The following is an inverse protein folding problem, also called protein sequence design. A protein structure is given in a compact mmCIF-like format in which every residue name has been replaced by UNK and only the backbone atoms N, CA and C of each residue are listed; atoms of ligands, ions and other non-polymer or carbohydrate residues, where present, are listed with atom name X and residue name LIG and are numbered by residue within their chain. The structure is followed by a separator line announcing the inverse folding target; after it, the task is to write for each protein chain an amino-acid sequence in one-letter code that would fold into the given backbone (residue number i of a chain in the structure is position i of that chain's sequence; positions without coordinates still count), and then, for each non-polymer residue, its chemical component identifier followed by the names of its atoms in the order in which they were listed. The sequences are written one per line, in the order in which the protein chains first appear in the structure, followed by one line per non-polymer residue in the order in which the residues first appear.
data_IF_560363913304
#
_entry.id   IF_560363913304
#
_cell.length_a   1.000
_cell.length_b   1.000
_cell.length_c   1.000
_cell.angle_alpha   90.00
_cell.angle_beta   90.00
_cell.angle_gamma   90.00
#
_symmetry.space_group_name_H-M   'P 1'
#
loop_
_entity.id
_entity.type
_entity.pdbx_description
1 polymer ?
#
# COMPACT_ATOMS: atom_id res chain seq x y z
N UNK A 1 3.37 25.69 -13.01
CA UNK A 1 3.57 24.53 -13.83
C UNK A 1 4.74 24.08 -13.48
N UNK A 2 4.95 22.97 -13.08
CA UNK A 2 5.90 22.04 -13.30
C UNK A 2 6.00 20.72 -13.68
N UNK A 3 6.79 20.34 -14.92
CA UNK A 3 6.94 19.03 -15.48
C UNK A 3 8.53 18.59 -15.26
N UNK A 4 8.42 17.73 -15.39
CA UNK A 4 9.30 16.74 -15.13
C UNK A 4 9.70 15.42 -15.70
N UNK A 5 10.63 15.28 -16.26
CA UNK A 5 11.08 13.52 -17.49
C UNK A 5 12.02 13.26 -17.07
N UNK A 6 12.15 11.78 -17.17
CA UNK A 6 13.61 10.86 -16.45
C UNK A 6 13.61 9.87 -17.23
N UNK A 7 14.56 9.49 -17.17
CA UNK A 7 15.03 7.93 -18.27
C UNK A 7 15.83 7.62 -16.87
N UNK A 8 15.61 6.42 -16.56
CA UNK A 8 16.82 5.79 -15.95
C UNK A 8 17.17 3.94 -17.04
N UNK A 9 18.09 3.51 -17.29
CA UNK A 9 18.43 2.72 -17.92
C UNK A 9 19.94 1.81 -17.54
N UNK A 10 20.17 0.59 -17.34
CA UNK A 10 21.02 -0.26 -16.39
C UNK A 10 21.63 -1.22 -17.40
N UNK A 11 22.62 -0.99 -18.13
CA UNK A 11 23.73 -0.72 -19.00
C UNK A 11 24.37 -2.41 -18.52
N UNK A 12 24.49 -2.59 -17.40
CA UNK A 12 25.13 -4.09 -17.17
C UNK A 12 24.74 -4.29 -16.07
N UNK A 13 25.34 -5.44 -15.55
CA UNK A 13 25.28 -6.67 -14.87
C UNK A 13 23.78 -7.46 -14.35
N UNK A 14 22.44 -8.01 -13.87
CA UNK A 14 21.84 -8.89 -13.87
C UNK A 14 20.59 -8.67 -14.54
N UNK A 15 20.54 -7.16 -14.74
CA UNK A 15 19.96 -6.22 -15.00
C UNK A 15 19.79 -5.48 -16.28
N UNK A 16 20.79 -5.77 -16.42
CA UNK A 16 21.61 -4.92 -18.05
C UNK A 16 20.43 -4.57 -19.07
N UNK A 17 18.88 -4.88 -18.75
CA UNK A 17 18.22 -4.51 -20.34
C UNK A 17 16.81 -3.94 -19.22
N UNK A 18 17.05 -3.85 -18.03
CA UNK A 18 16.29 -3.09 -17.12
C UNK A 18 15.96 -1.77 -17.46
N UNK A 19 15.13 -1.01 -17.85
CA UNK A 19 14.89 0.32 -18.55
C UNK A 19 13.68 1.01 -17.89
N UNK A 20 13.64 2.56 -17.36
CA UNK A 20 12.75 3.20 -17.46
C UNK A 20 12.10 4.10 -17.92
N UNK A 21 11.04 4.78 -18.14
CA UNK A 21 11.43 6.25 -19.02
C UNK A 21 9.97 7.03 -18.47
N UNK A 22 9.74 7.73 -18.14
CA UNK A 22 8.72 8.47 -17.72
C UNK A 22 8.48 9.93 -17.75
N UNK A 23 7.42 10.39 -17.70
CA UNK A 23 7.19 11.95 -17.25
C UNK A 23 5.67 12.23 -16.32
N UNK A 24 6.40 13.21 -15.71
CA UNK A 24 5.19 14.12 -14.85
C UNK A 24 4.75 15.14 -15.29
N UNK A 25 3.79 15.85 -15.28
CA UNK A 25 3.53 17.20 -15.39
C UNK A 25 2.34 17.75 -13.93
N UNK A 26 2.51 18.34 -13.39
CA UNK A 26 1.94 19.39 -12.18
C UNK A 26 1.60 20.32 -12.76
N UNK A 27 0.07 20.80 -12.72
CA UNK A 27 -0.32 22.55 -13.19
C UNK A 27 -1.34 22.99 -12.17
N UNK A 28 -1.25 23.96 -11.43
CA UNK A 28 -1.98 24.75 -10.11
C UNK A 28 -3.02 25.35 -10.69
N UNK A 29 -4.05 24.87 -10.70
CA UNK A 29 -5.23 25.90 -11.27
C UNK A 29 -5.54 26.97 -10.59
N UNK A 30 -5.10 27.87 -9.43
CA UNK A 30 -5.15 28.74 -8.91
C UNK A 30 -3.88 30.03 -8.59
N UNK A 31 -3.90 31.07 -8.66
CA UNK A 31 -2.44 31.71 -8.27
C UNK A 31 -1.61 31.55 -7.07
N UNK A 32 -2.49 30.92 -5.99
CA UNK A 32 -2.40 30.35 -4.96
C UNK A 32 -1.83 29.08 -4.66
N UNK A 33 -0.61 27.81 -4.70
CA UNK A 33 -0.86 26.70 -5.33
C UNK A 33 -1.21 26.08 -4.05
N UNK A 34 -1.53 26.97 -2.84
CA UNK A 34 -2.37 26.13 -1.47
C UNK A 34 -3.92 25.41 -1.65
N UNK A 35 -4.08 26.00 -2.86
CA UNK A 35 -5.37 25.87 -3.13
C UNK A 35 -6.09 24.41 -4.18
N UNK A 36 -5.59 24.53 -5.35
CA UNK A 36 -5.88 23.59 -6.24
C UNK A 36 -4.58 23.08 -7.02
N UNK A 37 -4.51 21.83 -7.31
CA UNK A 37 -3.22 21.45 -7.99
C UNK A 37 -3.80 19.95 -8.49
N UNK A 38 -3.36 19.70 -9.96
CA UNK A 38 -3.29 18.41 -10.62
C UNK A 38 -2.49 18.03 -10.81
N UNK A 39 -1.77 16.77 -10.71
CA UNK A 39 -1.10 16.23 -11.32
C UNK A 39 -0.99 15.14 -12.40
N UNK A 40 -0.53 14.66 -13.35
CA UNK A 40 -0.82 13.69 -13.82
C UNK A 40 0.63 13.01 -14.61
N UNK A 41 0.40 11.90 -14.51
CA UNK A 41 2.41 11.03 -15.05
C UNK A 41 1.56 9.68 -15.92
N UNK A 42 3.02 10.03 -16.81
CA UNK A 42 2.64 8.27 -17.13
C UNK A 42 4.43 7.54 -17.57
N UNK A 43 4.13 6.39 -17.23
CA UNK A 43 5.79 5.64 -17.36
C UNK A 43 5.99 4.31 -17.71
N UNK A 44 6.79 4.12 -18.58
CA UNK A 44 7.21 3.13 -19.42
C UNK A 44 8.33 2.09 -18.43
N UNK A 45 8.39 0.98 -18.16
CA UNK A 45 9.44 0.22 -17.34
C UNK A 45 9.35 -1.39 -17.97
N UNK A 46 10.67 -1.55 -18.75
CA UNK A 46 11.18 -2.95 -18.98
C UNK A 46 12.15 -3.58 -17.98
N UNK A 47 11.80 -4.67 -17.28
CA UNK A 47 12.69 -5.36 -16.48
C UNK A 47 12.62 -7.08 -16.81
N UNK A 48 13.99 -7.59 -17.06
CA UNK A 48 14.38 -8.72 -17.24
C UNK A 48 13.71 -9.21 -15.88
N UNK A 49 13.24 -10.52 -16.22
CA UNK A 49 12.96 -11.80 -14.47
C UNK A 49 14.09 -11.69 -14.09
N UNK A 50 14.26 -12.11 -12.22
CA UNK A 50 14.99 -12.01 -11.52
C UNK A 50 15.59 -13.21 -12.14
N UNK A 51 17.07 -13.55 -11.15
CA UNK A 51 17.75 -14.87 -11.62
C UNK A 51 17.30 -16.03 -11.18
N UNK A 52 16.66 -15.88 -9.58
CA UNK A 52 16.30 -17.20 -8.88
C UNK A 52 15.23 -17.07 -9.71
N UNK A 53 13.67 -16.87 -10.94
CA UNK A 53 12.99 -16.70 -11.32
C UNK A 53 13.35 -17.71 -12.38
N UNK A 54 14.60 -17.36 -12.85
CA UNK A 54 14.93 -18.37 -14.34
C UNK A 54 15.66 -19.10 -14.10
N UNK A 55 16.15 -19.17 -13.00
CA UNK A 55 17.14 -20.60 -12.50
C UNK A 55 16.84 -21.15 -10.86
N UNK A 56 17.12 -21.87 -10.48
CA UNK A 56 17.15 -22.66 -8.93
C UNK A 56 17.22 -23.31 -8.68
N UNK A 57 17.85 -24.26 -7.77
CA UNK A 57 18.44 -25.53 -7.65
C UNK A 57 18.35 -25.39 -6.25
N UNK A 58 17.09 -25.89 -5.72
CA UNK A 58 17.16 -26.51 -4.19
C UNK A 58 16.72 -27.64 -3.90
N UNK A 59 16.96 -28.44 -2.71
CA UNK A 59 16.53 -29.41 -2.51
C UNK A 59 15.35 -30.15 -2.46
N UNK A 60 14.15 -29.21 -2.41
CA UNK A 60 12.96 -29.21 -2.44
C UNK A 60 12.04 -28.93 -4.30
N UNK A 61 12.81 -28.32 -4.81
CA UNK A 61 12.18 -27.63 -6.02
C UNK A 61 13.53 -27.28 -6.73
N UNK A 62 13.64 -27.19 -8.27
CA UNK A 62 14.56 -26.88 -8.89
C UNK A 62 13.63 -26.32 -10.72
N UNK A 63 14.46 -25.30 -11.18
CA UNK A 63 13.83 -25.20 -12.54
C UNK A 63 14.65 -24.41 -12.97
N UNK A 64 14.75 -24.33 -14.81
CA UNK A 64 15.81 -23.60 -15.76
C UNK A 64 14.39 -23.39 -16.74
N UNK A 65 14.41 -22.18 -16.52
CA UNK A 65 13.52 -21.17 -17.28
C UNK A 65 14.19 -20.03 -18.00
N UNK A 66 15.28 -20.17 -18.29
CA UNK A 66 15.95 -19.38 -18.98
C UNK A 66 15.97 -19.70 -20.34
N UNK A 67 15.78 -18.32 -20.82
CA UNK A 67 15.03 -18.03 -22.06
C UNK A 67 13.56 -17.87 -22.79
N UNK A 68 13.14 -19.04 -21.31
CA UNK A 68 11.09 -18.98 -21.09
C UNK A 68 10.52 -18.08 -20.81
N UNK A 69 11.17 -17.21 -19.83
CA UNK A 69 10.70 -15.77 -19.63
C UNK A 69 10.91 -14.87 -19.87
N UNK A 70 9.85 -13.69 -20.69
CA UNK A 70 10.10 -12.64 -21.46
C UNK A 70 10.65 -12.00 -20.13
N UNK A 71 10.92 -10.46 -20.61
CA UNK A 71 11.01 -9.34 -19.98
C UNK A 71 9.94 -8.77 -19.28
N UNK A 72 9.48 -8.67 -18.15
CA UNK A 72 8.32 -7.60 -17.85
C UNK A 72 8.27 -5.98 -18.43
N UNK A 73 7.26 -5.81 -18.82
CA UNK A 73 7.06 -4.51 -19.41
C UNK A 73 5.50 -3.96 -18.44
N UNK A 74 5.71 -2.62 -18.21
CA UNK A 74 4.82 -1.97 -17.21
C UNK A 74 4.62 -0.75 -17.76
N UNK A 75 3.23 -0.25 -18.16
CA UNK A 75 3.09 0.93 -18.87
C UNK A 75 1.90 1.61 -17.69
N UNK A 76 2.75 2.45 -16.75
CA UNK A 76 1.17 2.67 -15.43
C UNK A 76 1.07 4.31 -16.11
N UNK A 77 -0.15 4.41 -15.95
CA UNK A 77 -0.57 5.90 -16.09
C UNK A 77 -1.60 6.95 -14.64
N UNK A 78 -0.78 7.57 -14.42
CA UNK A 78 -1.72 8.11 -12.98
C UNK A 78 -2.27 9.41 -13.35
N UNK A 79 -3.04 9.87 -12.35
CA UNK A 79 -3.64 11.31 -12.33
C UNK A 79 -4.03 11.34 -10.50
N UNK A 80 -3.91 12.65 -10.10
CA UNK A 80 -4.48 13.19 -9.05
C UNK A 80 -4.44 14.50 -9.07
N UNK A 81 -5.72 14.92 -8.00
CA UNK A 81 -6.26 15.96 -7.67
C UNK A 81 -5.71 16.27 -6.02
N UNK A 82 -5.11 17.28 -5.72
CA UNK A 82 -4.92 17.57 -4.29
C UNK A 82 -5.65 18.87 -4.60
N UNK A 83 -6.60 19.03 -3.10
CA UNK A 83 -7.51 20.04 -3.02
C UNK A 83 -7.11 20.85 -1.13
N UNK A 84 -5.96 21.16 -0.84
CA UNK A 84 -5.69 21.11 0.54
C UNK A 84 -6.37 22.69 1.19
N UNK A 85 -7.25 22.94 0.55
CA UNK A 85 -8.23 24.39 1.29
C UNK A 85 -9.64 22.95 2.03
N UNK A 86 -9.61 21.90 1.35
CA UNK A 86 -10.66 20.92 1.50
C UNK A 86 -10.18 20.24 2.88
N UNK A 87 -8.63 19.27 2.76
CA UNK A 87 -8.14 18.53 2.63
C UNK A 87 -8.05 17.31 2.14
N UNK A 88 -8.38 17.54 1.04
CA UNK A 88 -8.74 16.15 -0.05
C UNK A 88 -8.25 16.07 -0.53
N UNK A 89 -7.69 14.69 -1.18
CA UNK A 89 -6.51 14.06 -2.07
C UNK A 89 -7.45 12.69 -2.79
N UNK A 90 -7.28 12.99 -4.35
CA UNK A 90 -8.26 12.14 -4.82
C UNK A 90 -7.05 11.85 -6.23
N UNK A 91 -7.17 10.51 -6.30
CA UNK A 91 -6.38 9.73 -7.57
C UNK A 91 -6.72 8.48 -8.02
N UNK A 92 -6.17 8.20 -9.32
CA UNK A 92 -6.20 7.36 -9.80
C UNK A 92 -4.91 6.67 -10.87
N UNK A 93 -4.78 5.38 -10.71
CA UNK A 93 -3.68 4.72 -10.72
C UNK A 93 -3.83 3.74 -11.69
N UNK A 94 -3.48 3.44 -13.18
CA UNK A 94 -3.60 2.47 -13.95
C UNK A 94 -2.33 1.23 -14.19
N UNK A 95 -2.17 0.55 -14.31
CA UNK A 95 -0.92 0.01 -14.77
C UNK A 95 -1.02 -1.28 -15.73
N UNK A 96 -0.79 -1.50 -17.11
CA UNK A 96 -0.85 -2.24 -17.86
C UNK A 96 0.31 -3.05 -17.92
N UNK A 97 0.34 -4.16 -17.45
CA UNK A 97 1.63 -5.31 -17.25
C UNK A 97 1.23 -6.13 -18.88
N UNK A 98 2.61 -6.47 -19.65
CA UNK A 98 3.16 -7.69 -20.35
C UNK A 98 4.16 -8.66 -19.94
N UNK A 99 3.95 -9.69 -19.83
CA UNK A 99 5.09 -10.98 -19.38
C UNK A 99 5.09 -11.06 -17.84
N UNK A 100 3.62 -10.30 -17.01
CA UNK A 100 3.74 -9.82 -15.48
C UNK A 100 3.71 -11.69 -14.92
N UNK A 101 4.74 -11.65 -14.53
CA UNK A 101 5.76 -12.70 -13.39
C UNK A 101 4.98 -13.36 -12.27
N UNK A 102 4.56 -14.19 -11.92
CA UNK A 102 3.82 -14.83 -10.76
C UNK A 102 4.34 -16.06 -9.97
N UNK A 103 4.35 -16.48 -8.94
CA UNK A 103 4.69 -17.91 -8.44
C UNK A 103 2.76 -18.53 -8.85
N UNK A 104 3.08 -19.72 -9.10
CA UNK A 104 1.75 -19.98 -9.40
C UNK A 104 1.05 -20.71 -8.63
N UNK A 105 0.27 -22.25 -8.54
CA UNK A 105 -0.53 -22.64 -7.15
C UNK A 105 0.49 -23.64 -6.83
N UNK A 106 1.63 -24.29 -7.65
CA UNK A 106 2.45 -25.31 -7.40
C UNK A 106 4.00 -24.48 -6.64
N UNK A 107 4.30 -23.37 -6.68
CA UNK A 107 4.78 -22.28 -6.37
C UNK A 107 6.07 -22.15 -7.59
N UNK A 108 5.92 -22.39 -8.77
CA UNK A 108 6.59 -22.25 -9.84
C UNK A 108 6.05 -21.22 -10.71
N UNK A 109 7.42 -20.31 -10.66
CA UNK A 109 7.62 -19.43 -11.80
C UNK A 109 6.33 -19.20 -13.08
N UNK A 110 5.61 -18.41 -13.53
CA UNK A 110 4.37 -18.72 -14.21
C UNK A 110 4.74 -17.29 -14.75
N UNK A 111 4.67 -16.96 -16.60
CA UNK A 111 3.84 -15.40 -16.85
C UNK A 111 2.74 -15.90 -17.10
N UNK A 112 1.63 -14.80 -16.95
CA UNK A 112 0.30 -14.02 -17.77
C UNK A 112 0.97 -12.68 -18.61
N UNK A 113 0.60 -13.39 -20.03
CA UNK A 113 1.03 -12.35 -21.33
C UNK A 113 0.03 -10.97 -21.18
N UNK A 114 -0.80 -10.47 -20.24
CA UNK A 114 -1.43 -9.21 -20.01
C UNK A 114 -2.10 -9.31 -18.82
N UNK A 115 -1.77 -8.48 -18.15
CA UNK A 115 -2.57 -7.64 -17.07
C UNK A 115 -3.11 -6.33 -16.19
N UNK A 116 -3.98 -5.77 -15.80
CA UNK A 116 -4.31 -4.99 -16.11
C UNK A 116 -4.82 -4.60 -14.88
N UNK A 117 -4.13 -3.26 -13.90
CA UNK A 117 -5.06 -3.64 -12.79
C UNK A 117 -5.29 -1.41 -12.70
N UNK A 118 -6.32 -1.53 -12.30
CA UNK A 118 -6.77 -0.04 -12.09
C UNK A 118 -6.72 -0.16 -10.61
N UNK A 119 -6.36 0.88 -10.07
CA UNK A 119 -6.38 1.77 -8.42
C UNK A 119 -6.91 2.75 -8.61
N UNK A 120 -8.19 3.34 -7.39
CA UNK A 120 -8.52 4.37 -7.26
C UNK A 120 -8.42 4.94 -6.16
N UNK A 121 -8.30 6.14 -5.80
CA UNK A 121 -7.86 6.27 -4.08
C UNK A 121 -8.59 8.11 -3.59
N UNK A 122 -9.42 7.79 -2.31
CA UNK A 122 -9.95 8.89 -1.92
C UNK A 122 -9.51 8.47 -0.86
N UNK A 123 -8.63 10.15 -0.51
CA UNK A 123 -7.75 10.90 1.67
C UNK A 123 -9.00 11.89 1.63
N UNK A 124 -9.20 11.78 2.91
CA UNK A 124 -9.91 13.16 3.34
C UNK A 124 -9.51 13.23 4.60
N UNK A 125 -9.11 14.58 5.25
CA UNK A 125 -8.35 15.11 6.05
C UNK A 125 -9.84 16.14 6.73
N UNK A 126 -9.73 16.46 8.41
CA UNK A 126 -10.87 17.28 8.94
C UNK A 126 -10.42 17.62 10.01
N UNK A 127 -10.09 19.08 10.63
CA UNK A 127 -9.79 19.54 11.43
C UNK A 127 -10.74 20.54 11.86
N UNK A 128 -11.58 20.23 12.40
CA UNK A 128 -12.49 21.75 13.29
C UNK A 128 -12.63 21.69 14.34
N UNK A 129 -12.86 22.39 15.62
CA UNK A 129 -13.53 22.43 17.10
C UNK A 129 -13.13 21.31 17.64
N UNK A 130 -11.31 21.20 17.28
CA UNK A 130 -10.86 19.75 18.41
C UNK A 130 -11.14 18.57 17.87
N UNK A 131 -11.84 18.31 16.89
CA UNK A 131 -12.22 17.23 16.11
C UNK A 131 -11.13 16.83 14.79
N UNK A 132 -10.71 15.87 14.75
CA UNK A 132 -9.58 15.29 14.23
C UNK A 132 -10.02 13.91 13.11
N UNK A 133 -10.68 14.01 11.88
CA UNK A 133 -10.39 12.91 11.07
C UNK A 133 -9.56 12.87 10.16
N UNK A 134 -9.52 11.65 9.75
CA UNK A 134 -9.13 11.30 8.68
C UNK A 134 -9.45 9.98 8.16
N UNK A 135 -9.86 9.95 6.73
CA UNK A 135 -9.87 8.53 5.77
C UNK A 135 -9.38 8.35 4.75
N UNK A 136 -9.14 7.14 4.43
CA UNK A 136 -8.44 7.00 2.90
C UNK A 136 -8.88 5.82 2.59
N UNK A 137 -9.52 5.78 1.32
CA UNK A 137 -10.18 4.38 0.60
C UNK A 137 -9.54 4.09 -0.51
N UNK A 138 -9.20 2.82 -0.90
CA UNK A 138 -8.58 2.38 -2.35
C UNK A 138 -8.96 1.60 -2.54
N UNK A 139 -10.09 1.69 -3.62
CA UNK A 139 -10.54 0.86 -4.69
C UNK A 139 -9.73 0.18 -5.57
N UNK A 140 -9.53 -1.30 -6.24
CA UNK A 140 -8.68 -2.27 -7.00
C UNK A 140 -9.34 -2.86 -8.01
N UNK A 141 -9.13 -3.03 -9.45
CA UNK A 141 -9.62 -3.76 -9.76
C UNK A 141 -8.33 -4.72 -10.44
N UNK A 142 -8.77 -5.75 -10.80
CA UNK A 142 -7.65 -6.62 -11.63
C UNK A 142 -8.36 -7.45 -12.73
N UNK A 143 -7.77 -7.50 -13.72
CA UNK A 143 -8.53 -8.00 -15.35
C UNK A 143 -8.46 -9.56 -14.73
N UNK A 144 -6.76 -10.30 -14.01
CA UNK A 144 -6.76 -11.62 -13.37
C UNK A 144 -7.20 -11.46 -12.24
N UNK A 145 -7.99 -11.42 -11.46
CA UNK A 145 -7.91 -11.91 -10.01
C UNK A 145 -7.97 -12.62 -9.51
N UNK A 146 -7.75 -13.78 -10.08
CA UNK A 146 -7.07 -15.40 -9.92
C UNK A 146 -5.35 -15.63 -9.84
N UNK A 147 -4.84 -14.24 -10.63
CA UNK A 147 -3.18 -14.59 -10.60
C UNK A 147 -2.87 -13.14 -9.68
N UNK A 148 -3.72 -12.27 -9.47
CA UNK A 148 -3.07 -10.72 -8.48
C UNK A 148 -3.66 -11.22 -7.19
N UNK A 149 -3.08 -11.39 -6.01
CA UNK A 149 -3.69 -11.20 -4.86
C UNK A 149 -4.26 -10.17 -4.18
N UNK A 150 -5.17 -9.42 -4.97
CA UNK A 150 -5.69 -8.07 -3.93
C UNK A 150 -6.86 -7.96 -3.91
N UNK A 151 -7.38 -7.35 -2.91
CA UNK A 151 -8.85 -6.84 -2.30
C UNK A 151 -9.45 -5.89 -3.06
N UNK A 152 -10.52 -6.02 -2.87
CA UNK A 152 -11.46 -4.74 -3.92
C UNK A 152 -11.21 -3.31 -3.38
N UNK A 153 -11.61 -3.46 -1.91
CA UNK A 153 -11.30 -2.13 -1.52
C UNK A 153 -10.79 -2.44 0.08
N UNK A 154 -9.70 -1.48 0.43
CA UNK A 154 -9.02 -1.29 1.09
C UNK A 154 -9.54 0.51 1.67
N UNK A 155 -9.45 0.52 3.28
CA UNK A 155 -9.69 1.29 3.68
C UNK A 155 -9.00 1.74 5.18
N UNK A 156 -8.49 2.95 5.78
CA UNK A 156 -8.14 3.44 6.44
C UNK A 156 -8.76 4.69 7.32
N UNK A 157 -9.76 4.50 8.65
CA UNK A 157 -10.09 5.83 9.26
C UNK A 157 -9.43 5.54 10.20
N UNK A 158 -9.68 7.38 10.62
CA UNK A 158 -9.39 7.77 12.26
C UNK A 158 -10.30 8.77 12.19
N UNK A 159 -10.92 9.02 13.63
CA UNK A 159 -11.53 9.93 14.72
C UNK A 159 -10.65 9.94 15.92
N UNK A 160 -10.51 11.16 16.10
CA UNK A 160 -10.26 12.15 17.24
C UNK A 160 -10.58 13.62 18.25
N UNK A 161 -10.29 13.62 19.22
CA UNK A 161 -10.72 14.23 20.16
C UNK A 161 -9.27 15.14 20.21
N UNK A 162 -8.61 16.50 19.98
CA UNK A 162 -7.86 17.28 20.49
C UNK A 162 -8.25 17.91 21.13
N UNK A 163 -7.73 18.60 22.23
CA UNK A 163 -7.49 19.50 23.23
C UNK A 163 -6.13 20.21 23.92
N UNK A 164 -6.64 20.80 24.01
CA UNK A 164 -5.18 21.82 24.53
C UNK A 164 -5.69 21.71 25.91
N UNK A 165 -5.28 21.75 26.82
CA UNK A 165 -5.41 21.31 28.34
C UNK A 165 -4.63 22.52 28.99
N UNK A 166 -3.14 22.88 29.01
CA UNK A 166 -1.93 23.43 29.49
C UNK A 166 -1.70 24.70 27.87
N UNK A 167 -1.89 25.91 27.93
CA UNK A 167 -2.05 26.76 26.69
C UNK A 167 -0.43 26.36 26.59
N UNK A 168 -0.23 25.98 25.18
CA UNK A 168 0.70 26.34 24.43
C UNK A 168 2.10 25.07 25.33
N UNK A 169 1.70 24.08 25.96
CA UNK A 169 2.62 23.36 27.06
C UNK A 169 1.79 22.15 26.83
N UNK A 170 0.27 21.30 26.91
CA UNK A 170 0.29 20.78 27.22
C UNK A 170 -1.00 20.22 26.10
N UNK A 171 -1.23 19.25 24.90
CA UNK A 171 -2.49 19.02 24.15
C UNK A 171 -2.44 17.26 24.07
N UNK A 172 -3.42 16.74 24.68
CA UNK A 172 -4.18 15.56 24.66
C UNK A 172 -5.03 15.44 22.99
N UNK A 173 -4.81 14.24 22.78
CA UNK A 173 -5.57 13.53 21.62
C UNK A 173 -5.86 12.15 21.84
N UNK A 174 -6.89 12.36 21.61
CA UNK A 174 -7.74 10.50 21.79
C UNK A 174 -8.02 10.37 20.35
N UNK A 175 -7.68 9.33 19.74
CA UNK A 175 -8.37 8.79 18.97
C UNK A 175 -8.76 7.71 18.32
N UNK A 176 -9.80 6.98 17.42
CA UNK A 176 -10.16 5.91 17.23
C UNK A 176 -9.62 5.65 15.85
N UNK A 177 -8.56 4.33 15.58
CA UNK A 177 -8.13 3.90 14.73
C UNK A 177 -9.13 2.61 13.89
N UNK A 178 -9.27 2.31 12.40
CA UNK A 178 -9.85 1.68 11.45
C UNK A 178 -9.15 1.08 10.36
N UNK A 179 -8.62 -0.23 10.27
CA UNK A 179 -8.24 -0.86 9.12
C UNK A 179 -9.57 -1.27 8.67
N UNK A 180 -9.52 -1.41 7.15
CA UNK A 180 -10.51 -2.65 6.71
C UNK A 180 -9.45 -3.03 5.58
N UNK A 181 -10.23 -4.52 5.16
CA UNK A 181 -9.64 -4.77 3.67
C UNK A 181 -11.32 -5.66 3.19
N UNK A 182 -11.86 -5.70 2.19
CA UNK A 182 -12.23 -6.63 1.58
C UNK A 182 -11.81 -8.24 1.69
N UNK A 183 -12.51 -9.29 1.81
CA UNK A 183 -12.25 -10.77 0.96
C UNK A 183 -11.53 -10.65 0.32
N UNK A 184 -10.21 -11.39 0.36
CA UNK A 184 -9.69 -11.63 -1.11
C UNK A 184 -8.85 -13.05 -0.96
N UNK A 185 -8.27 -13.75 -1.82
CA UNK A 185 -7.52 -14.80 -1.88
C UNK A 185 -6.44 -14.09 -2.07
N UNK A 186 -5.56 -14.54 -0.33
CA UNK A 186 -4.19 -14.14 -0.06
C UNK A 186 -3.42 -15.09 -0.70
N UNK A 187 -1.72 -14.50 -1.55
CA UNK A 187 -0.88 -15.87 -1.33
C UNK A 187 -0.74 -16.18 -0.45
N UNK A 188 -0.30 -17.71 -0.17
CA UNK A 188 0.32 -18.68 0.67
C UNK A 188 1.97 -18.09 0.77
N UNK A 189 2.40 -18.32 2.00
CA UNK A 189 3.89 -18.55 2.04
C UNK A 189 4.52 -19.96 1.54
N UNK A 190 5.25 -19.90 1.05
CA UNK A 190 6.23 -21.07 1.07
C UNK A 190 7.44 -21.04 1.67
N UNK A 191 7.76 -21.89 2.86
CA UNK A 191 8.75 -21.74 3.73
C UNK A 191 10.70 -22.36 3.29
N UNK A 192 10.08 -23.32 2.13
CA UNK A 192 11.00 -23.64 1.91
C UNK A 192 11.59 -23.09 0.34
N UNK A 193 10.97 -22.40 -0.14
CA UNK A 193 11.04 -21.42 -1.14
C UNK A 193 11.56 -20.00 -0.72
N UNK A 194 11.05 -19.76 0.35
CA UNK A 194 10.83 -18.38 0.74
C UNK A 194 10.11 -17.50 -0.13
N UNK A 195 9.51 -17.51 -0.83
CA UNK A 195 8.33 -17.16 -1.72
C UNK A 195 6.97 -17.30 -0.85
N UNK A 196 6.34 -15.95 -1.76
CA UNK A 196 4.47 -15.93 -1.53
C UNK A 196 3.53 -16.44 -3.07
N UNK A 197 3.31 -17.57 -3.17
CA UNK A 197 2.77 -18.38 -4.43
C UNK A 197 1.02 -18.13 -4.13
N UNK A 198 0.32 -18.28 -5.63
CA UNK A 198 -1.13 -18.83 -5.27
C UNK A 198 -1.33 -19.49 -4.56
N UNK A 199 -2.53 -19.88 -4.38
CA UNK A 199 -3.32 -20.40 -3.56
C UNK A 199 -4.82 -20.11 -4.55
N UNK A 200 -5.62 -20.92 -3.91
CA UNK A 200 -7.36 -21.28 -4.27
C UNK A 200 -8.31 -21.15 -3.13
N UNK A 201 -7.71 -21.41 -2.07
CA UNK A 201 -8.92 -21.98 -1.18
C UNK A 201 -9.13 -21.22 -0.54
N UNK A 202 -7.73 -20.53 1.01
CA UNK A 202 -8.71 -19.77 1.88
C UNK A 202 -8.96 -18.21 1.07
N UNK A 203 -9.75 -17.26 1.86
CA UNK A 203 -10.04 -16.05 1.64
C UNK A 203 -9.73 -15.38 2.39
N UNK A 204 -9.25 -14.06 3.17
CA UNK A 204 -8.51 -13.66 4.12
C UNK A 204 -9.05 -12.39 4.29
N UNK A 205 -9.60 -11.48 4.87
CA UNK A 205 -9.89 -10.38 5.30
C UNK A 205 -11.25 -10.04 5.39
N UNK A 206 -11.94 -8.95 5.23
CA UNK A 206 -13.37 -8.65 5.93
C UNK A 206 -13.58 -8.31 7.33
N UNK A 207 -12.67 -8.07 7.99
CA UNK A 207 -12.30 -7.71 9.59
C UNK A 207 -12.38 -6.05 9.60
N UNK A 208 -12.56 -5.35 10.32
CA UNK A 208 -12.25 -4.26 10.91
C UNK A 208 -11.71 -4.29 11.71
N UNK A 209 -9.82 -4.20 11.78
CA UNK A 209 -9.39 -4.08 13.01
C UNK A 209 -9.44 -2.28 13.89
N UNK A 210 -9.71 -2.15 15.06
CA UNK A 210 -9.43 -1.03 15.47
C UNK A 210 -8.62 -1.32 16.35
N UNK A 211 -8.15 0.19 16.35
CA UNK A 211 -7.47 0.62 17.48
C UNK A 211 -7.96 1.62 18.48
N UNK A 212 -7.57 2.09 19.74
CA UNK A 212 -7.60 3.57 20.30
C UNK A 212 -6.05 3.92 20.76
N UNK A 213 -6.19 5.31 20.85
CA UNK A 213 -4.81 6.13 21.13
C UNK A 213 -4.79 7.38 21.71
N UNK A 214 -4.42 7.48 22.92
CA UNK A 214 -4.33 8.36 23.29
C UNK A 214 -3.00 8.59 23.17
N UNK A 215 -2.72 10.28 22.73
CA UNK A 215 -1.66 11.26 22.82
C UNK A 215 -1.31 12.10 23.63
N UNK A 216 -0.36 12.13 24.23
CA UNK A 216 0.21 13.57 25.22
C UNK A 216 1.04 14.07 24.44
N UNK A 217 1.34 15.66 23.97
CA UNK A 217 1.92 16.38 23.60
C UNK A 217 2.22 17.25 24.49
N UNK A 218 3.54 17.38 25.00
CA UNK A 218 3.88 18.20 26.26
C UNK A 218 5.44 18.95 25.86
N UNK A 219 5.21 20.18 25.36
CA UNK A 219 6.18 20.71 24.80
C UNK A 219 6.93 20.33 23.66
N UNK A 220 8.36 19.73 23.81
CA UNK A 220 9.11 19.08 22.64
C UNK A 220 9.01 17.83 22.78
N UNK A 221 8.25 17.08 24.03
CA UNK A 221 8.04 15.55 24.06
C UNK A 221 6.64 15.16 23.84
N UNK A 222 6.21 14.01 23.33
CA UNK A 222 4.98 13.55 22.67
C UNK A 222 5.18 12.13 23.47
N UNK A 223 4.36 11.47 24.14
CA UNK A 223 3.49 10.45 24.89
C UNK A 223 2.60 9.98 24.52
N UNK A 224 3.01 8.21 23.86
CA UNK A 224 1.19 7.76 23.91
C UNK A 224 1.25 6.53 24.22
N UNK A 225 -0.11 5.96 24.50
CA UNK A 225 -0.31 5.02 24.77
C UNK A 225 -1.65 4.58 23.77
N UNK A 226 -1.61 3.11 23.40
CA UNK A 226 -2.04 2.91 22.20
C UNK A 226 -2.71 1.06 22.84
N UNK A 227 -4.14 1.21 22.60
CA UNK A 227 -4.70 -0.62 22.42
C UNK A 227 -4.77 -0.50 21.18
N UNK A 228 -3.85 -1.92 21.11
CA UNK A 228 -4.05 -2.13 19.11
C UNK A 228 -5.23 -3.61 19.36
N UNK A 229 -5.81 -3.54 18.33
CA UNK A 229 -6.78 -4.42 18.03
C UNK A 229 -7.89 -4.44 19.49
N UNK A 230 -8.27 -3.36 19.49
CA UNK A 230 -9.32 -2.92 20.93
C UNK A 230 -10.95 -4.16 20.55
N UNK A 231 -11.34 -4.78 19.27
CA UNK A 231 -12.26 -5.36 18.90
C UNK A 231 -12.54 -6.94 19.02
N UNK A 232 -11.00 -7.29 19.56
CA UNK A 232 -10.76 -8.45 19.46
C UNK A 232 -11.82 -9.36 20.21
N UNK A 233 -12.05 -10.28 19.64
CA UNK A 233 -13.41 -10.95 20.63
C UNK A 233 -14.60 -10.41 20.51
N UNK A 234 -14.61 -9.30 20.15
CA UNK A 234 -16.23 -8.73 19.46
C UNK A 234 -17.27 -9.22 18.51
N UNK A 235 -16.55 -9.73 17.79
CA UNK A 235 -17.13 -10.40 16.54
C UNK A 235 -16.05 -11.96 16.03
N UNK A 236 -16.25 -11.94 14.66
CA UNK A 236 -15.68 -12.95 13.78
C UNK A 236 -13.79 -13.61 14.42
N UNK A 237 -13.79 -14.25 14.52
CA UNK A 237 -12.05 -14.48 14.98
C UNK A 237 -11.26 -14.34 13.87
N UNK A 238 -11.87 -13.80 12.42
CA UNK A 238 -11.48 -14.33 10.99
C UNK A 238 -10.34 -13.27 10.78
N UNK A 239 -9.62 -12.81 11.59
CA UNK A 239 -8.41 -11.85 11.70
C UNK A 239 -7.19 -12.46 11.39
N UNK A 240 -6.51 -12.73 9.87
CA UNK A 240 -5.58 -12.71 9.34
C UNK A 240 -4.58 -11.96 8.56
N UNK A 241 -3.32 -12.12 8.83
CA UNK A 241 -2.26 -10.97 7.85
C UNK A 241 -2.27 -11.75 7.09
N UNK A 242 -1.71 -12.79 7.09
CA UNK A 242 -1.57 -13.75 6.01
C UNK A 242 -2.65 -15.27 5.97
N UNK A 243 -2.29 -16.32 5.00
CA UNK A 243 -2.57 -17.11 4.64
C UNK A 243 -2.51 -18.41 6.41
N UNK A 244 -2.84 -18.56 6.86
CA UNK A 244 -2.94 -19.45 8.00
C UNK A 244 -1.76 -18.89 8.91
N UNK A 245 -1.39 -17.54 8.73
CA UNK A 245 -0.69 -16.39 9.65
C UNK A 245 -2.06 -15.71 10.48
N UNK A 246 -2.50 -15.99 11.94
CA UNK A 246 -3.09 -15.03 12.23
C UNK A 246 -2.62 -13.55 12.84
N UNK A 247 -3.46 -12.51 12.28
CA UNK A 247 -2.72 -10.81 13.14
C UNK A 247 -2.81 -10.72 14.28
N UNK A 248 -2.28 -9.89 14.71
CA UNK A 248 -1.79 -9.46 15.89
C UNK A 248 -2.69 -9.62 16.98
N UNK A 249 -2.49 -9.96 18.41
CA UNK A 249 -3.82 -10.22 19.46
C UNK A 249 -3.77 -8.94 19.95
N UNK A 250 -4.72 -8.38 20.76
CA UNK A 250 -4.96 -7.48 21.80
C UNK A 250 -3.60 -7.32 22.27
N UNK A 251 -3.34 -5.71 22.86
CA UNK A 251 -2.09 -5.41 23.10
C UNK A 251 -2.08 -3.95 23.51
N UNK A 252 -1.46 -3.63 24.78
CA UNK A 252 -0.90 -2.04 25.06
C UNK A 252 0.51 -2.24 24.84
N UNK A 253 0.74 -0.89 23.87
CA UNK A 253 2.11 -0.24 23.39
C UNK A 253 1.94 1.07 24.16
N UNK A 254 3.17 1.68 24.45
CA UNK A 254 3.67 2.91 25.20
C UNK A 254 4.51 3.48 24.20
N UNK A 255 4.79 4.43 24.13
CA UNK A 255 5.94 5.43 23.55
C UNK A 255 6.26 6.41 24.00
N UNK A 256 7.38 7.16 23.73
CA UNK A 256 7.80 8.74 24.03
C UNK A 256 8.55 8.93 22.80
N UNK A 257 8.65 9.79 22.65
CA UNK A 257 9.61 11.02 21.48
C UNK A 257 9.54 12.17 22.14
N UNK A 258 11.08 12.50 22.06
CA UNK A 258 11.68 13.61 22.31
C UNK A 258 12.19 14.25 21.22
N UNK A 259 11.71 15.73 20.70
CA UNK A 259 12.21 16.62 19.62
C UNK A 259 13.35 17.29 20.57
N UNK A 260 15.01 17.26 20.29
CA UNK A 260 16.21 17.90 20.90
C UNK A 260 15.61 19.55 19.82
N UNK A 261 15.87 20.44 20.06
CA UNK A 261 15.99 21.44 19.36
C UNK A 261 17.76 21.79 19.09
#
# INVERSE_FOLDING_TARGET
MGLEAFLDSRLWGERSTASTVGGQATVALHRDASKLWFSGGAQLRVEPPHYFLRNYYGNTSQWSLAGQLRPQQTLEINARVHAPWWGGEYGMRNALYRHYTYFDTLAMPSQINTLNILSVYVQQSFRRWGVVAFARGVYQLSSARSIVALPLLMGYAQLGYERELIRSTLTLRLSVEMYYRTAFRADTYNDALGVYHRQNGVRIGNYPMVNVVLNAKWKSANVFVALLHANQDLGSRRYFAGVHYPDRERSVRFGFQWYFL
#
